data_IF_580012230133
#
_entry.id   IF_580012230133
#
_cell.length_a   1.000
_cell.length_b   1.000
_cell.length_c   1.000
_cell.angle_alpha   90.00
_cell.angle_beta   90.00
_cell.angle_gamma   90.00
#
_symmetry.space_group_name_H-M   'P 1'
#
loop_
_entity.id
_entity.type
_entity.pdbx_description
1 polymer ?
#
# COMPACT_ATOMS: atom_id res chain seq x y z
N UNK A 1 -15.38 -20.22 -18.64
CA UNK A 1 -14.30 -19.82 -17.75
C UNK A 1 -15.09 -18.48 -17.03
N UNK A 2 -15.60 -18.38 -16.26
CA UNK A 2 -16.05 -17.67 -15.31
C UNK A 2 -14.67 -16.85 -14.58
N UNK A 3 -14.10 -15.58 -15.36
CA UNK A 3 -13.09 -14.44 -15.41
C UNK A 3 -14.46 -13.63 -13.76
N UNK A 4 -13.93 -14.26 -12.45
CA UNK A 4 -14.85 -13.33 -11.35
C UNK A 4 -13.56 -12.32 -11.30
N UNK A 5 -13.95 -11.06 -12.28
CA UNK A 5 -13.42 -9.52 -11.58
C UNK A 5 -14.26 -9.52 -10.12
N UNK A 6 -13.27 -9.71 -9.06
CA UNK A 6 -13.12 -9.45 -8.22
C UNK A 6 -12.40 -7.75 -7.81
N UNK A 7 -12.19 -7.16 -8.89
CA UNK A 7 -11.01 -6.39 -9.17
C UNK A 7 -11.60 -4.67 -9.06
N UNK A 8 -12.93 -4.19 -8.54
CA UNK A 8 -13.56 -3.24 -8.40
C UNK A 8 -13.78 -2.39 -7.18
N UNK A 9 -13.40 -2.79 -5.64
CA UNK A 9 -13.83 -2.38 -4.95
C UNK A 9 -12.93 -1.65 -3.97
N UNK A 10 -11.53 -1.98 -4.30
CA UNK A 10 -10.28 -1.81 -3.76
C UNK A 10 -9.29 -1.14 -4.25
N UNK A 11 -9.85 -0.30 -4.91
CA UNK A 11 -8.88 1.05 -5.37
C UNK A 11 -8.89 2.32 -5.06
N UNK A 12 -7.83 3.03 -4.62
CA UNK A 12 -7.53 4.08 -4.04
C UNK A 12 -8.18 5.34 -5.24
N UNK A 13 -8.93 6.50 -4.47
CA UNK A 13 -9.53 7.63 -5.88
C UNK A 13 -7.64 8.43 -5.86
N UNK A 14 -7.15 8.35 -5.05
CA UNK A 14 -5.96 8.82 -5.76
C UNK A 14 -4.89 8.07 -5.62
N UNK A 15 -3.51 8.11 -6.52
CA UNK A 15 -2.87 6.83 -5.72
C UNK A 15 -1.69 7.66 -5.27
N UNK A 16 -0.76 6.85 -4.65
CA UNK A 16 0.46 6.95 -3.81
C UNK A 16 1.63 6.86 -4.24
N UNK A 17 2.75 7.50 -4.81
CA UNK A 17 3.40 7.86 -5.21
C UNK A 17 4.61 7.67 -4.33
N UNK A 18 5.34 6.33 -4.58
CA UNK A 18 6.62 5.74 -3.78
C UNK A 18 7.60 5.73 -4.29
N UNK A 19 8.90 6.50 -4.28
CA UNK A 19 10.28 6.00 -4.79
C UNK A 19 11.27 5.78 -3.56
N UNK A 20 11.42 3.95 -3.69
CA UNK A 20 12.03 3.08 -2.88
C UNK A 20 13.70 2.86 -4.22
N UNK A 21 14.57 3.74 -3.63
CA UNK A 21 15.66 3.66 -4.25
C UNK A 21 15.84 4.43 -5.21
N UNK A 22 16.52 4.23 -6.42
CA UNK A 22 17.26 4.77 -7.46
C UNK A 22 15.78 5.00 -8.77
N UNK A 23 15.01 3.62 -8.33
CA UNK A 23 13.70 3.49 -9.84
C UNK A 23 13.21 4.51 -9.52
N UNK A 24 12.31 5.05 -10.81
CA UNK A 24 11.00 5.63 -11.51
C UNK A 24 10.14 5.66 -9.96
N UNK A 25 9.33 6.91 -9.40
CA UNK A 25 8.54 6.62 -8.42
C UNK A 25 7.19 5.62 -9.40
N UNK A 26 6.69 4.79 -8.15
CA UNK A 26 5.44 3.79 -8.87
C UNK A 26 4.94 4.18 -8.24
N UNK A 27 3.46 4.16 -8.90
CA UNK A 27 1.95 5.05 -8.43
C UNK A 27 1.02 3.43 -8.13
N UNK A 28 1.20 3.69 -6.64
CA UNK A 28 0.44 2.64 -5.85
C UNK A 28 -1.27 2.69 -6.04
N UNK A 29 -2.06 2.21 -7.17
CA UNK A 29 -3.35 1.78 -6.71
C UNK A 29 -4.13 1.23 -6.08
N UNK A 30 -3.77 0.65 -5.16
CA UNK A 30 -4.57 -0.27 -4.23
C UNK A 30 -3.63 -0.57 -3.04
N UNK A 31 -4.41 -1.16 -1.89
CA UNK A 31 -3.87 -2.21 -0.77
C UNK A 31 -3.21 -2.82 -1.10
N UNK A 32 -3.38 -3.97 -2.08
CA UNK A 32 -2.54 -5.22 -2.78
C UNK A 32 -1.32 -4.96 -3.18
N UNK A 33 -1.78 -3.71 -4.05
CA UNK A 33 -0.31 -3.56 -4.85
C UNK A 33 0.82 -3.06 -3.04
N UNK A 34 0.18 -1.51 -2.46
CA UNK A 34 0.94 -1.32 -1.42
C UNK A 34 0.83 -2.51 -0.19
N UNK A 35 0.82 -3.67 -0.03
CA UNK A 35 1.20 -4.99 0.17
C UNK A 35 2.20 -5.63 -0.33
N UNK A 36 2.42 -5.81 -1.74
CA UNK A 36 3.74 -6.11 -2.25
C UNK A 36 4.83 -5.47 -2.03
N UNK A 37 4.62 -4.32 -2.46
CA UNK A 37 5.26 -2.88 -2.01
C UNK A 37 6.22 -3.33 -0.60
N UNK A 38 5.55 -3.03 0.38
CA UNK A 38 5.43 -3.29 1.69
C UNK A 38 6.30 -4.85 2.13
N UNK A 39 6.06 -5.89 1.21
CA UNK A 39 6.70 -7.26 0.46
C UNK A 39 8.26 -7.32 0.42
N UNK A 40 8.20 -6.77 -0.23
CA UNK A 40 9.28 -7.20 -1.18
C UNK A 40 9.75 -6.26 -1.72
N UNK A 41 9.75 -5.07 -1.70
CA UNK A 41 10.58 -3.67 -2.45
C UNK A 41 11.10 -3.00 -1.09
N UNK A 42 9.82 -3.12 -0.27
CA UNK A 42 10.38 -1.98 1.07
C UNK A 42 11.84 -1.99 1.68
N UNK A 43 12.36 -0.94 1.69
CA UNK A 43 13.90 -0.38 2.41
C UNK A 43 13.56 -1.14 3.91
N UNK A 44 15.03 -1.06 4.41
CA UNK A 44 15.25 -1.94 5.50
C UNK A 44 14.76 -1.12 7.01
N UNK A 45 13.69 -0.32 6.63
CA UNK A 45 13.01 0.32 7.93
C UNK A 45 11.75 -0.10 8.15
N UNK A 46 11.86 -0.70 9.75
CA UNK A 46 10.53 -1.24 10.09
C UNK A 46 9.78 -0.95 11.16
N UNK A 47 9.54 -0.12 11.03
CA UNK A 47 9.13 1.27 12.26
C UNK A 47 7.69 0.66 12.55
N UNK A 48 6.68 1.18 13.75
CA UNK A 48 6.05 0.93 13.69
C UNK A 48 4.76 1.52 12.68
N UNK A 49 5.02 2.66 12.13
CA UNK A 49 4.28 2.61 10.78
C UNK A 49 4.04 1.58 9.91
N UNK A 50 5.08 0.93 9.27
CA UNK A 50 5.24 -0.67 8.45
C UNK A 50 4.33 -1.33 9.34
N UNK A 51 4.33 -1.92 10.45
CA UNK A 51 3.76 -2.78 10.87
C UNK A 51 1.72 -2.42 10.74
N UNK A 52 1.89 -1.56 10.86
CA UNK A 52 0.56 -0.63 10.62
C UNK A 52 0.03 -1.01 9.72
N UNK A 53 0.65 -0.28 8.35
CA UNK A 53 0.68 -0.62 7.01
C UNK A 53 0.09 -2.07 6.80
N UNK A 54 1.35 -3.16 6.89
CA UNK A 54 0.73 -3.89 6.27
C UNK A 54 -0.47 -4.72 6.74
N UNK A 55 -0.60 -4.75 8.62
CA UNK A 55 -2.19 -5.17 9.21
C UNK A 55 -3.34 -4.01 7.95
N UNK A 56 -3.25 -2.50 7.91
CA UNK A 56 -4.17 -2.41 7.53
C UNK A 56 -4.76 -2.51 5.73
N UNK A 57 -3.57 -2.73 5.16
CA UNK A 57 -3.45 -3.56 3.49
C UNK A 57 -4.25 -4.84 3.89
N UNK A 58 -3.88 -5.55 4.80
CA UNK A 58 -4.47 -7.03 5.01
C UNK A 58 -5.91 -7.04 5.32
N UNK A 59 -6.32 -5.78 6.13
CA UNK A 59 -7.85 -6.06 6.66
C UNK A 59 -8.43 -4.80 5.04
N UNK A 60 -7.78 -4.27 4.61
CA UNK A 60 -8.72 -3.72 3.71
C UNK A 60 -8.95 -4.58 2.15
N UNK A 61 -8.16 -5.80 1.93
CA UNK A 61 -7.85 -6.84 1.22
C UNK A 61 -9.43 -7.68 1.80
N UNK A 62 -9.63 -7.94 2.86
CA UNK A 62 -10.43 -8.66 3.29
C UNK A 62 -11.65 -7.85 3.52
N UNK A 63 -12.00 -6.81 3.04
CA UNK A 63 -13.03 -5.82 3.40
C UNK A 63 -13.69 -5.30 4.73
N UNK A 64 -12.56 -5.04 5.30
CA UNK A 64 -12.70 -5.20 7.22
C UNK A 64 -12.20 -3.79 7.69
N UNK A 65 -11.70 -2.87 6.65
CA UNK A 65 -11.35 -1.44 6.90
C UNK A 65 -11.85 -0.75 5.54
N UNK A 66 -11.65 0.41 5.67
CA UNK A 66 -12.22 1.37 4.42
C UNK A 66 -10.63 1.48 3.62
N UNK A 67 -10.89 1.30 2.04
CA UNK A 67 -10.06 1.92 1.26
C UNK A 67 -8.88 3.08 1.70
N UNK A 68 -9.63 4.08 2.39
CA UNK A 68 -8.65 5.46 3.01
C UNK A 68 -7.97 4.87 3.96
N UNK A 69 -8.58 4.39 5.03
CA UNK A 69 -7.83 4.62 6.04
C UNK A 69 -6.48 3.34 5.45
N UNK A 70 -6.66 2.85 4.89
CA UNK A 70 -5.11 1.55 4.53
C UNK A 70 -4.35 2.64 3.70
N UNK A 71 -4.75 3.47 2.96
CA UNK A 71 -4.03 4.54 1.96
C UNK A 71 -3.17 5.21 2.99
N UNK A 72 -3.83 6.02 4.34
CA UNK A 72 -3.21 6.93 5.06
C UNK A 72 -2.12 6.26 5.80
N UNK A 73 -2.60 4.65 6.16
CA UNK A 73 -1.48 4.01 7.18
C UNK A 73 -0.24 3.70 6.04
N UNK A 74 -0.55 3.44 4.99
CA UNK A 74 0.56 3.20 4.01
C UNK A 74 1.31 4.35 3.45
N UNK A 75 0.70 5.60 3.66
CA UNK A 75 1.14 6.98 3.28
C UNK A 75 2.20 7.25 4.68
N UNK A 76 1.62 7.12 5.46
CA UNK A 76 2.66 6.73 7.08
C UNK A 76 3.83 6.26 6.86
N UNK A 77 3.47 4.84 6.80
CA UNK A 77 4.81 3.92 6.57
C UNK A 77 5.99 4.62 5.06
N UNK A 78 5.33 5.50 4.43
CA UNK A 78 6.38 5.89 3.29
C UNK A 78 6.70 7.29 3.90
N UNK A 79 6.21 7.92 4.95
CA UNK A 79 6.72 9.24 5.65
C UNK A 79 8.33 8.85 6.58
N UNK A 80 7.91 7.79 7.09
CA UNK A 80 8.84 6.90 8.05
C UNK A 80 9.81 6.46 7.58
N UNK A 81 9.91 5.75 5.87
CA UNK A 81 10.60 5.15 5.80
C UNK A 81 11.66 5.91 4.74
N UNK A 82 11.18 7.45 4.16
CA UNK A 82 11.83 8.31 3.71
C UNK A 82 11.58 8.04 1.91
N UNK A 83 10.55 7.52 1.57
CA UNK A 83 10.19 6.71 0.21
C UNK A 83 8.83 7.57 -0.36
N UNK A 84 8.16 8.64 0.17
CA UNK A 84 7.38 9.35 -0.30
C UNK A 84 7.70 10.06 -0.98
N UNK A 85 7.17 10.30 -2.36
CA UNK A 85 7.74 11.38 -3.32
C UNK A 85 6.87 12.67 -3.16
#
# INVERSE_FOLDING_TARGET
>A
MNMQMRASDTRWLTPVYVRIGHEVPEAIRSPREALNQLLYRWPPVYGEAYHLAKQRCSLAMAGKTSCEASREAFIMACIEAKVLD
#
